data_IF_836661330189
#
_entry.id   IF_836661330189
#
_cell.length_a   1.000
_cell.length_b   1.000
_cell.length_c   1.000
_cell.angle_alpha   90.00
_cell.angle_beta   90.00
_cell.angle_gamma   90.00
#
_symmetry.space_group_name_H-M   'P 1'
#
loop_
_entity.id
_entity.type
_entity.pdbx_description
1 polymer ?
#
# COMPACT_ATOMS: atom_id res chain seq x y z
N UNK A 1 56.15 73.15 -8.62
CA UNK A 1 55.17 73.84 -7.96
C UNK A 1 53.79 73.31 -8.88
N UNK A 2 52.74 72.62 -7.92
CA UNK A 2 51.78 72.86 -6.91
C UNK A 2 51.33 71.41 -5.96
N UNK A 3 51.60 71.57 -4.41
CA UNK A 3 51.20 71.26 -4.24
C UNK A 3 49.49 70.98 -3.46
N UNK A 4 48.60 70.07 -3.57
CA UNK A 4 47.80 69.77 -2.40
C UNK A 4 47.31 68.23 -2.25
N UNK A 5 47.77 67.96 -1.05
CA UNK A 5 47.45 67.65 0.32
C UNK A 5 46.00 66.82 0.44
N UNK A 6 45.88 65.80 0.58
CA UNK A 6 45.37 65.01 2.01
C UNK A 6 43.78 65.60 1.71
N UNK A 7 43.27 64.48 2.45
CA UNK A 7 42.01 63.81 3.66
C UNK A 7 41.02 64.23 3.10
N UNK A 8 39.83 63.39 3.27
CA UNK A 8 38.61 62.82 3.80
C UNK A 8 38.16 61.73 3.43
N UNK A 9 38.06 60.19 3.93
CA UNK A 9 37.58 59.60 4.94
C UNK A 9 35.91 59.40 4.89
N UNK A 10 35.67 58.45 4.52
CA UNK A 10 34.66 57.53 5.20
C UNK A 10 33.35 57.30 4.05
N UNK A 11 32.95 55.67 4.45
CA UNK A 11 31.88 55.07 4.33
C UNK A 11 31.66 54.46 2.72
N UNK A 12 31.99 53.17 2.21
CA UNK A 12 30.84 52.16 2.21
C UNK A 12 31.59 50.53 2.31
N UNK A 13 31.37 50.19 3.69
CA UNK A 13 31.72 48.69 3.74
C UNK A 13 30.81 48.03 2.46
N UNK A 14 30.72 46.52 2.54
CA UNK A 14 29.79 45.70 2.59
C UNK A 14 29.97 45.12 1.30
N UNK A 15 30.69 43.49 1.18
CA UNK A 15 30.37 42.48 0.23
C UNK A 15 31.38 42.17 -0.89
N UNK A 16 32.27 41.37 0.15
CA UNK A 16 32.67 40.82 -0.36
C UNK A 16 33.50 39.13 0.36
N UNK A 17 32.35 38.45 0.87
CA UNK A 17 32.32 37.41 1.73
C UNK A 17 31.77 35.86 0.87
N UNK A 18 32.80 34.99 0.67
CA UNK A 18 32.23 33.54 0.83
C UNK A 18 31.56 32.99 -0.65
N UNK A 19 32.72 32.88 -1.84
CA UNK A 19 32.40 31.47 -2.66
C UNK A 19 33.20 30.50 -1.34
N UNK A 20 32.09 29.89 -0.64
CA UNK A 20 32.39 28.30 -0.44
C UNK A 20 31.58 27.28 -1.49
N UNK A 21 32.80 27.25 -2.15
CA UNK A 21 31.48 25.67 -3.36
C UNK A 21 30.56 25.23 -1.97
N UNK A 22 29.50 25.06 -2.26
CA UNK A 22 28.19 24.32 -2.03
C UNK A 22 28.47 23.83 -3.48
N UNK A 23 29.32 22.18 -3.26
CA UNK A 23 28.78 20.78 -3.54
C UNK A 23 27.70 20.47 -3.08
N UNK A 24 26.58 21.04 -3.79
CA UNK A 24 25.32 20.46 -3.54
C UNK A 24 25.49 19.31 -4.32
N UNK A 25 25.81 18.29 -3.58
CA UNK A 25 25.48 16.68 -4.16
C UNK A 25 24.01 16.30 -4.40
N UNK A 26 23.48 16.88 -5.45
CA UNK A 26 22.48 16.34 -5.92
C UNK A 26 21.96 15.02 -4.97
N UNK A 27 20.56 15.42 -4.67
CA UNK A 27 20.10 14.17 -3.50
C UNK A 27 19.85 12.78 -4.63
N UNK A 28 20.81 11.98 -4.42
CA UNK A 28 20.89 10.51 -5.28
C UNK A 28 19.18 9.89 -4.97
N UNK A 29 18.97 10.00 -6.09
CA UNK A 29 17.26 9.29 -6.33
C UNK A 29 17.68 8.12 -5.09
N UNK A 30 16.89 8.35 -3.83
CA UNK A 30 16.82 7.39 -2.93
C UNK A 30 16.44 5.77 -4.33
N UNK A 31 16.86 4.67 -4.36
CA UNK A 31 16.42 3.25 -4.84
C UNK A 31 15.61 3.31 -4.03
N UNK A 32 14.25 3.45 -4.26
CA UNK A 32 12.85 3.23 -3.34
C UNK A 32 13.39 2.03 -2.56
N UNK A 33 12.65 2.18 -1.30
CA UNK A 33 12.71 1.29 -0.11
C UNK A 33 12.36 -0.03 -0.85
N UNK A 34 13.05 -0.95 -0.34
CA UNK A 34 13.14 -1.79 -1.68
C UNK A 34 12.48 -3.19 -0.14
N UNK A 35 11.61 -2.58 0.75
CA UNK A 35 11.35 -3.49 1.74
C UNK A 35 9.77 -2.90 2.47
N UNK A 36 9.04 -3.65 2.93
CA UNK A 36 8.36 -3.00 3.87
C UNK A 36 7.81 -3.73 5.30
N UNK A 37 7.46 -2.12 6.00
CA UNK A 37 7.72 -2.78 7.41
C UNK A 37 6.57 -3.82 8.31
N UNK A 38 6.58 -4.42 8.79
CA UNK A 38 5.72 -5.80 9.72
C UNK A 38 4.73 -4.63 10.54
N UNK A 39 3.45 -4.94 10.45
CA UNK A 39 2.56 -4.42 10.70
C UNK A 39 1.57 -5.37 12.04
N UNK A 40 1.79 -6.78 11.88
CA UNK A 40 0.94 -7.50 13.06
C UNK A 40 1.57 -7.95 14.74
N UNK A 41 2.55 -7.12 14.36
CA UNK A 41 2.77 -7.18 16.45
C UNK A 41 2.65 -6.31 17.39
N UNK A 42 1.79 -5.42 16.64
CA UNK A 42 1.08 -4.16 17.57
C UNK A 42 -0.19 -4.04 16.75
N UNK A 43 -1.34 -3.37 17.63
CA UNK A 43 -2.58 -2.55 17.23
C UNK A 43 -1.87 -1.49 16.32
N UNK A 44 -2.86 -1.30 15.15
CA UNK A 44 -2.83 -0.53 14.43
C UNK A 44 -4.18 -0.17 13.33
N UNK A 45 -4.14 0.64 12.01
CA UNK A 45 -5.25 0.74 11.60
C UNK A 45 -4.54 -0.08 10.20
N UNK A 46 -5.74 -0.68 9.25
CA UNK A 46 -5.72 -1.38 8.17
C UNK A 46 -7.05 -0.65 7.62
N UNK A 47 -6.68 -1.13 6.13
CA UNK A 47 -7.86 -0.34 5.08
C UNK A 47 -8.57 -1.03 3.97
N UNK A 48 -9.61 -1.42 3.67
CA UNK A 48 -10.20 -1.80 2.29
C UNK A 48 -10.50 -1.04 1.44
N UNK A 49 -10.26 -0.68 0.18
CA UNK A 49 -11.61 -0.33 -0.92
C UNK A 49 -11.83 -1.64 -1.33
N UNK A 50 -13.59 -1.11 -1.24
CA UNK A 50 -14.46 -1.68 -1.69
C UNK A 50 -15.24 -1.60 -2.91
N UNK A 51 -15.58 -2.33 -3.67
CA UNK A 51 -15.47 -1.89 -5.27
C UNK A 51 -17.21 -2.50 -5.84
N UNK A 52 -17.75 -2.04 -7.06
CA UNK A 52 -19.02 -2.89 -7.46
C UNK A 52 -19.65 -3.47 -6.75
N UNK A 53 -20.62 -4.55 -7.03
CA UNK A 53 -21.70 -5.28 -6.05
C UNK A 53 -21.69 -6.03 -4.65
N UNK A 54 -20.17 -5.75 -3.78
CA UNK A 54 -19.68 -5.95 -3.01
C UNK A 54 -20.45 -4.52 -2.49
N UNK A 55 -20.60 -3.19 -2.88
CA UNK A 55 -21.04 -2.03 -2.05
C UNK A 55 -22.71 -2.20 -1.77
N UNK A 56 -23.20 -3.24 -2.49
CA UNK A 56 -24.89 -3.26 -2.37
C UNK A 56 -24.74 -4.68 -1.01
N UNK A 57 -23.79 -5.16 -0.60
CA UNK A 57 -23.54 -6.15 0.34
C UNK A 57 -23.04 -5.37 1.55
N UNK A 58 -22.67 -4.63 1.77
CA UNK A 58 -22.18 -3.10 2.90
C UNK A 58 -22.39 -3.38 4.12
N UNK A 59 -23.81 -3.49 4.04
CA UNK A 59 -25.34 -3.87 5.07
C UNK A 59 -24.54 -4.73 6.22
N UNK A 60 -24.81 -5.87 6.61
CA UNK A 60 -24.66 -7.16 7.48
C UNK A 60 -22.89 -7.57 7.52
N UNK A 61 -22.29 -7.10 6.02
CA UNK A 61 -20.67 -7.54 6.32
C UNK A 61 -20.11 -6.83 6.93
N UNK A 62 -20.35 -5.58 7.09
CA UNK A 62 -19.59 -4.29 7.10
C UNK A 62 -20.17 -3.22 8.31
N UNK A 63 -20.83 -3.83 9.36
CA UNK A 63 -21.25 -2.80 10.60
C UNK A 63 -20.25 -2.66 11.32
N UNK A 64 -20.06 -1.27 11.71
CA UNK A 64 -19.49 -0.98 12.51
C UNK A 64 -19.00 -1.62 14.15
N UNK A 65 -18.24 -1.68 14.53
CA UNK A 65 -17.92 -2.68 15.75
C UNK A 65 -18.22 -4.03 15.75
N UNK A 66 -17.90 -4.78 14.64
CA UNK A 66 -18.17 -5.98 14.11
C UNK A 66 -16.90 -6.52 13.39
N UNK A 67 -16.52 -7.64 13.65
CA UNK A 67 -15.37 -8.09 12.64
C UNK A 67 -16.00 -8.77 11.40
N UNK A 68 -15.44 -8.68 10.28
CA UNK A 68 -15.73 -9.26 8.83
C UNK A 68 -16.36 -10.78 8.83
N UNK A 69 -17.25 -11.28 8.58
CA UNK A 69 -17.79 -12.61 8.48
C UNK A 69 -17.60 -13.83 7.85
N UNK A 70 -16.42 -13.08 6.65
CA UNK A 70 -15.62 -14.07 5.97
C UNK A 70 -15.51 -13.42 4.47
N UNK A 71 -14.45 -14.33 3.73
CA UNK A 71 -13.93 -13.45 2.66
C UNK A 71 -14.47 -14.79 1.13
N UNK A 72 -13.84 -14.09 0.19
CA UNK A 72 -14.34 -15.33 -1.09
C UNK A 72 -12.75 -16.11 -0.83
N UNK A 73 -12.90 -17.18 -1.62
CA UNK A 73 -11.80 -18.48 -1.39
C UNK A 73 -10.98 -18.72 -2.72
N UNK A 74 -11.09 -17.47 -3.72
CA UNK A 74 -9.89 -17.56 -4.52
C UNK A 74 -8.71 -17.13 -4.38
N UNK A 75 -7.50 -17.93 -5.06
CA UNK A 75 -6.18 -18.05 -4.68
C UNK A 75 -6.02 -16.08 -5.18
N UNK A 76 -5.20 -15.98 -3.93
CA UNK A 76 -4.18 -15.04 -3.98
C UNK A 76 -3.06 -15.03 -3.62
N UNK A 77 -2.07 -14.19 -3.46
CA UNK A 77 -0.93 -13.74 -3.21
C UNK A 77 -0.11 -14.26 -1.76
N UNK A 78 -1.29 -14.02 -0.86
CA UNK A 78 -1.09 -14.27 0.41
C UNK A 78 -2.00 -16.02 0.77
N UNK A 79 -2.61 -16.48 0.09
CA UNK A 79 -3.89 -17.50 0.51
C UNK A 79 -3.62 -17.94 -0.92
N UNK A 80 -4.06 -19.81 -1.19
CA UNK A 80 -4.12 -20.23 -2.12
C UNK A 80 -6.10 -20.59 -2.38
N UNK A 81 -6.29 -21.14 -3.78
CA UNK A 81 -7.16 -21.51 -3.98
C UNK A 81 -8.16 -22.22 -2.82
N UNK A 82 -9.49 -22.25 -2.53
CA UNK A 82 -10.49 -22.95 -1.98
C UNK A 82 -9.97 -22.44 -0.21
N UNK A 83 -9.00 -21.99 0.05
CA UNK A 83 -8.96 -20.67 1.10
C UNK A 83 -9.14 -19.44 0.64
N UNK A 84 -8.73 -18.99 0.31
CA UNK A 84 -8.78 -17.24 -0.10
C UNK A 84 -8.19 -16.30 1.43
N UNK A 85 -8.55 -14.94 0.87
CA UNK A 85 -8.08 -14.35 2.25
C UNK A 85 -9.11 -13.08 2.17
N UNK A 86 -8.90 -12.29 3.30
CA UNK A 86 -9.68 -10.77 3.44
C UNK A 86 -7.91 -9.83 3.99
N UNK A 87 -8.15 -9.45 2.17
CA UNK A 87 -6.86 -8.12 2.47
C UNK A 87 -7.33 -7.04 2.43
N UNK A 88 -6.26 -6.22 2.76
CA UNK A 88 -6.37 -5.00 3.71
C UNK A 88 -4.70 -4.28 3.23
N UNK A 89 -4.94 -2.77 3.50
CA UNK A 89 -3.88 -1.95 3.21
C UNK A 89 -3.19 -1.49 4.38
N UNK A 90 -2.39 -0.93 4.70
CA UNK A 90 -2.08 -0.04 5.87
C UNK A 90 -1.53 1.27 5.89
N UNK A 91 -2.06 1.74 4.65
CA UNK A 91 -2.67 2.95 4.04
C UNK A 91 -3.79 3.71 3.35
N UNK A 92 -4.40 4.63 3.85
CA UNK A 92 -5.92 4.86 3.76
C UNK A 92 -5.65 5.17 1.85
N UNK A 93 -4.53 6.09 1.49
CA UNK A 93 -4.67 6.38 0.33
C UNK A 93 -4.15 5.06 -0.86
N UNK A 94 -3.76 4.80 0.19
CA UNK A 94 -3.27 2.65 -1.05
C UNK A 94 -4.95 2.19 -1.85
N UNK A 95 -5.41 2.05 -0.33
CA UNK A 95 -7.03 1.35 -0.16
C UNK A 95 -8.07 2.41 -0.95
N UNK A 96 -7.41 3.80 -1.33
CA UNK A 96 -8.58 4.59 -1.99
C UNK A 96 -7.97 4.30 -3.45
N UNK A 97 -6.84 4.44 -3.83
CA UNK A 97 -6.40 4.16 -5.26
C UNK A 97 -6.73 2.45 -5.60
N UNK A 98 -6.77 1.92 -4.97
CA UNK A 98 -7.10 0.67 -5.09
C UNK A 98 -9.22 0.25 -5.45
N UNK A 99 -9.49 1.20 -4.47
CA UNK A 99 -11.17 1.37 -4.72
C UNK A 99 -11.34 2.04 -6.07
N UNK A 100 -10.65 3.13 -6.28
CA UNK A 100 -10.74 3.91 -7.39
C UNK A 100 -10.76 3.80 -8.82
N UNK A 101 -9.52 2.77 -8.67
CA UNK A 101 -9.16 2.06 -9.97
C UNK A 101 -10.12 0.68 -10.15
N UNK A 102 -10.45 0.10 -9.65
CA UNK A 102 -11.85 -0.71 -9.82
C UNK A 102 -13.02 -0.26 -10.05
N UNK A 103 -12.99 0.77 -9.55
CA UNK A 103 -14.34 1.50 -10.37
C UNK A 103 -14.56 2.73 -11.28
N UNK A 104 -13.73 2.95 -11.54
CA UNK A 104 -13.42 4.02 -13.14
C UNK A 104 -13.70 3.20 -14.29
N UNK A 105 -14.18 3.73 -15.19
CA UNK A 105 -14.52 2.79 -16.09
C UNK A 105 -15.91 1.97 -16.22
N UNK A 106 -16.21 1.56 -14.79
CA UNK A 106 -17.28 0.65 -14.57
C UNK A 106 -18.66 1.77 -14.29
N UNK A 107 -19.89 0.88 -14.49
CA UNK A 107 -21.02 1.77 -14.61
C UNK A 107 -21.78 1.98 -12.87
N UNK A 108 -21.17 1.81 -12.27
CA UNK A 108 -20.47 1.99 -10.45
C UNK A 108 -19.63 3.08 -10.13
N UNK A 109 -20.44 4.23 -10.01
CA UNK A 109 -19.16 5.74 -9.81
C UNK A 109 -19.40 5.42 -8.20
N UNK A 110 -19.32 4.55 -7.43
CA UNK A 110 -18.80 4.95 -6.07
C UNK A 110 -18.04 3.83 -6.04
N UNK A 111 -17.22 3.67 -5.11
CA UNK A 111 -16.63 2.58 -3.85
C UNK A 111 -16.49 3.23 -2.34
N UNK A 112 -16.01 2.59 -1.37
CA UNK A 112 -16.19 2.44 0.11
C UNK A 112 -14.73 2.00 0.31
N UNK A 113 -14.28 2.75 1.47
CA UNK A 113 -13.03 2.57 2.66
C UNK A 113 -13.60 1.93 3.39
N UNK A 114 -12.93 0.94 3.82
CA UNK A 114 -13.42 0.56 5.50
C UNK A 114 -12.46 0.77 6.34
N UNK A 115 -12.34 1.38 7.41
CA UNK A 115 -11.27 1.40 7.93
C UNK A 115 -11.20 0.71 9.36
N UNK A 116 -10.45 -0.67 9.58
CA UNK A 116 -10.41 -1.73 10.70
C UNK A 116 -9.50 -1.35 11.97
N UNK A 117 -10.03 -1.40 12.98
CA UNK A 117 -8.93 -1.77 14.03
C UNK A 117 -8.68 -3.40 14.25
N UNK A 118 -7.30 -3.26 14.17
CA UNK A 118 -6.40 -4.43 14.08
C UNK A 118 -5.83 -4.72 15.73
N UNK A 119 -6.25 -5.93 16.54
CA UNK A 119 -5.56 -5.95 17.46
C UNK A 119 -5.12 -7.53 17.57
N UNK A 120 -3.65 -7.35 17.78
CA UNK A 120 -2.88 -9.05 17.70
C UNK A 120 -3.32 -9.63 18.67
N UNK A 121 -3.83 -11.38 18.54
CA UNK A 121 -4.15 -12.27 18.94
C UNK A 121 -3.22 -12.93 19.28
N UNK A 122 -3.04 -13.69 20.52
CA UNK A 122 -1.90 -14.83 20.80
C UNK A 122 -2.69 -16.29 19.94
N UNK A 123 -1.42 -16.83 19.78
CA UNK A 123 -1.49 -18.37 19.26
C UNK A 123 -2.16 -18.76 17.79
N UNK A 124 -2.26 -17.35 17.37
CA UNK A 124 -2.39 -17.30 16.04
C UNK A 124 -0.90 -17.39 14.97
N UNK A 125 -0.84 -18.27 14.01
CA UNK A 125 0.32 -18.22 13.10
C UNK A 125 0.42 -17.06 12.14
N UNK A 126 1.50 -15.68 12.05
CA UNK A 126 1.93 -15.28 11.35
C UNK A 126 2.58 -15.69 10.56
N UNK A 127 2.78 -14.69 9.37
CA UNK A 127 4.13 -14.62 8.28
C UNK A 127 4.04 -13.13 7.96
N UNK A 128 5.25 -12.96 7.83
CA UNK A 128 5.78 -11.58 7.31
C UNK A 128 6.75 -11.73 6.55
N UNK A 129 6.56 -11.29 5.08
CA UNK A 129 7.15 -11.13 4.19
C UNK A 129 8.29 -9.11 4.26
N UNK A 130 9.37 -8.93 4.43
CA UNK A 130 9.62 -8.13 4.75
C UNK A 130 10.44 -6.93 3.27
N UNK A 131 10.42 -8.37 2.06
CA UNK A 131 10.88 -8.52 0.69
C UNK A 131 10.27 -8.94 -0.06
N UNK A 132 10.07 -8.58 -1.23
CA UNK A 132 9.90 -9.54 -2.92
C UNK A 132 11.08 -10.49 -3.22
N UNK A 133 11.45 -11.15 -2.18
CA UNK A 133 12.64 -11.76 -2.71
C UNK A 133 12.05 -13.30 -3.32
N UNK A 134 13.16 -14.38 -3.61
CA UNK A 134 12.86 -15.08 -4.12
C UNK A 134 12.16 -16.28 -3.00
N UNK A 135 12.04 -16.08 -1.85
CA UNK A 135 10.84 -17.16 -0.87
C UNK A 135 9.80 -16.51 -1.12
N UNK A 136 9.55 -14.82 -1.13
CA UNK A 136 7.94 -14.33 -1.20
C UNK A 136 7.80 -15.11 -2.62
N UNK A 137 8.49 -14.88 -3.48
CA UNK A 137 8.17 -15.38 -4.85
C UNK A 137 7.64 -16.57 -5.05
N UNK A 138 8.32 -17.95 -4.23
CA UNK A 138 8.22 -19.06 -4.46
C UNK A 138 7.03 -19.33 -3.75
N UNK A 139 6.48 -18.23 -2.60
CA UNK A 139 5.06 -18.66 -1.28
C UNK A 139 4.06 -18.12 -2.37
N UNK A 140 3.87 -17.20 -2.87
CA UNK A 140 3.13 -16.55 -3.79
C UNK A 140 2.37 -17.56 -4.91
N UNK A 141 3.79 -17.65 -6.26
CA UNK A 141 3.63 -18.57 -6.56
C UNK A 141 3.15 -19.90 -6.28
N UNK A 142 3.39 -20.73 -5.40
CA UNK A 142 2.70 -21.93 -4.55
C UNK A 142 1.15 -21.44 -4.51
N UNK A 143 1.01 -20.32 -3.87
CA UNK A 143 -0.56 -20.01 -3.36
C UNK A 143 -1.17 -20.46 -5.06
N UNK A 144 -0.79 -20.01 -5.91
CA UNK A 144 -1.39 -20.07 -7.18
C UNK A 144 -1.68 -21.85 -7.78
N UNK A 145 -0.36 -22.44 -7.76
CA UNK A 145 -0.25 -23.71 -8.27
C UNK A 145 -1.32 -24.82 -8.08
N UNK A 146 -2.24 -25.06 -6.86
CA UNK A 146 -2.66 -25.87 -6.49
C UNK A 146 -4.08 -25.31 -5.75
N UNK A 147 -5.50 -26.41 -6.40
CA UNK A 147 -6.12 -25.80 -5.53
C UNK A 147 -6.68 -26.96 -4.33
N UNK A 148 -5.86 -27.71 -4.18
CA UNK A 148 -5.67 -28.57 -2.61
C UNK A 148 -5.04 -28.02 -1.72
N UNK A 149 -4.37 -27.09 -1.79
CA UNK A 149 -3.26 -26.25 -1.10
C UNK A 149 -4.03 -25.74 0.47
N UNK A 150 -3.29 -25.93 1.62
CA UNK A 150 -3.66 -25.29 2.88
C UNK A 150 -2.84 -24.10 3.26
N UNK A 151 -3.27 -22.92 3.04
CA UNK A 151 -2.26 -21.93 4.59
C UNK A 151 -1.82 -22.79 5.56
N UNK A 152 -0.64 -22.68 6.07
CA UNK A 152 -0.49 -22.96 7.71
C UNK A 152 -0.53 -22.03 8.02
N UNK A 153 -0.77 -20.89 7.67
CA UNK A 153 -0.80 -19.18 8.47
C UNK A 153 -2.22 -18.87 8.59
N UNK A 154 -2.60 -18.06 9.38
CA UNK A 154 -3.61 -17.10 9.93
C UNK A 154 -3.69 -15.91 9.28
N UNK A 155 -2.54 -15.42 9.22
CA UNK A 155 -2.19 -14.44 8.88
C UNK A 155 -0.93 -14.15 7.90
N UNK A 156 -0.90 -13.37 6.68
CA UNK A 156 0.06 -13.35 6.23
C UNK A 156 0.04 -11.64 5.73
N UNK A 157 1.61 -11.26 5.75
CA UNK A 157 1.36 -9.63 5.20
C UNK A 157 2.81 -9.40 4.65
N UNK A 158 2.83 -8.61 3.63
CA UNK A 158 3.92 -8.35 2.44
C UNK A 158 3.96 -7.64 1.68
N UNK A 159 4.68 -7.58 0.52
CA UNK A 159 5.11 -6.85 -1.17
C UNK A 159 3.60 -7.30 -2.12
N UNK A 160 2.83 -6.83 -2.90
CA UNK A 160 2.09 -7.71 -3.48
C UNK A 160 2.23 -7.30 -4.49
N UNK A 161 1.75 -8.07 -5.37
CA UNK A 161 2.21 -8.85 -7.08
C UNK A 161 0.76 -7.73 -7.27
N UNK A 162 1.28 -6.57 -8.74
CA UNK A 162 0.21 -6.82 -9.65
C UNK A 162 1.04 -6.18 -11.04
N UNK A 163 0.76 -6.07 -12.24
CA UNK A 163 -0.47 -6.84 -12.37
C UNK A 163 -0.28 -8.74 -12.66
N UNK A 164 -1.80 -9.25 -12.05
CA UNK A 164 -1.61 -10.62 -12.03
C UNK A 164 -1.72 -11.27 -13.55
N UNK A 165 -0.66 -11.94 -13.77
CA UNK A 165 0.06 -12.69 -15.25
C UNK A 165 -0.87 -12.26 -16.14
N UNK A 166 0.04 -11.34 -17.11
CA UNK A 166 -0.84 -11.01 -18.46
C UNK A 166 -1.61 -12.58 -18.88
N UNK A 167 -2.31 -11.95 -20.16
CA UNK A 167 -2.79 -13.25 -20.98
C UNK A 167 -2.10 -14.19 -21.75
N UNK A 168 -0.78 -14.10 -21.16
CA UNK A 168 0.27 -15.18 -22.07
C UNK A 168 0.89 -15.91 -20.87
N UNK A 169 0.12 -15.74 -19.84
CA UNK A 169 0.82 -16.47 -18.65
C UNK A 169 2.34 -16.20 -18.20
N UNK A 170 3.16 -15.12 -18.09
CA UNK A 170 4.44 -14.77 -17.65
C UNK A 170 4.58 -13.59 -17.19
N UNK A 171 4.41 -12.77 -15.77
CA UNK A 171 5.49 -12.77 -14.84
C UNK A 171 4.69 -11.91 -13.63
N UNK A 172 4.47 -11.99 -11.99
CA UNK A 172 4.00 -11.74 -11.26
C UNK A 172 5.12 -10.94 -10.78
N UNK A 173 4.75 -9.06 -11.22
CA UNK A 173 5.37 -8.27 -10.68
C UNK A 173 4.77 -7.38 -9.56
N UNK A 174 5.79 -6.93 -8.92
CA UNK A 174 5.78 -6.37 -7.49
C UNK A 174 5.22 -5.30 -7.75
N UNK A 175 4.60 -4.48 -6.92
CA UNK A 175 3.93 -3.27 -7.21
C UNK A 175 4.15 -2.34 -6.00
N UNK A 176 4.43 -0.90 -6.81
CA UNK A 176 5.01 -0.27 -6.53
C UNK A 176 4.33 1.16 -6.19
N UNK A 177 4.16 1.93 -5.34
CA UNK A 177 4.09 3.44 -5.10
C UNK A 177 4.13 4.10 -6.19
N UNK A 178 3.55 5.05 -6.48
CA UNK A 178 4.13 6.16 -7.09
C UNK A 178 5.61 6.98 -6.90
N UNK A 179 5.53 6.33 -5.81
CA UNK A 179 7.31 6.87 -5.20
C UNK A 179 8.28 6.01 -4.93
N UNK A 180 7.68 4.88 -5.91
CA UNK A 180 8.72 3.97 -5.97
C UNK A 180 9.04 2.74 -4.58
N UNK A 181 8.00 3.08 -3.97
CA UNK A 181 8.21 2.48 -2.90
C UNK A 181 7.66 1.16 -2.81
N UNK A 182 7.61 0.18 -2.25
CA UNK A 182 6.24 -1.28 -2.16
C UNK A 182 5.75 -1.04 -1.79
N UNK A 183 4.41 -1.85 -2.04
CA UNK A 183 2.89 -1.74 -1.55
C UNK A 183 2.86 -2.62 -0.67
N UNK A 184 2.34 -2.64 0.41
CA UNK A 184 2.40 -3.40 2.13
C UNK A 184 1.03 -3.88 1.49
N UNK A 185 0.22 -5.80 1.78
CA UNK A 185 -0.87 -5.65 2.27
C UNK A 185 -0.89 -6.86 3.11
N UNK A 186 -1.47 -6.87 3.63
CA UNK A 186 -2.09 -7.93 4.69
C UNK A 186 -3.17 -8.99 4.05
N UNK A 187 -3.24 -10.23 4.78
CA UNK A 187 -4.08 -11.05 4.33
C UNK A 187 -4.78 -11.88 5.44
N UNK A 188 -6.08 -11.51 5.90
CA UNK A 188 -6.35 -12.67 7.11
C UNK A 188 -7.26 -14.04 6.31
N UNK A 189 -6.56 -14.99 6.74
CA UNK A 189 -7.13 -16.50 6.31
C UNK A 189 -7.97 -17.05 6.95
N UNK A 190 -8.53 -17.31 8.15
CA UNK A 190 -8.92 -17.90 8.94
C UNK A 190 -10.14 -17.16 9.78
N UNK A 191 -11.26 -17.85 10.01
CA UNK A 191 -12.51 -16.64 11.11
C UNK A 191 -11.36 -16.67 12.30
N UNK A 192 -10.51 -16.63 12.54
CA UNK A 192 -9.89 -16.11 14.17
C UNK A 192 -9.29 -15.23 13.76
N UNK A 193 -8.31 -15.45 12.63
CA UNK A 193 -7.72 -14.01 12.19
C UNK A 193 -8.70 -13.01 12.06
N UNK A 194 -10.07 -13.56 10.77
CA UNK A 194 -11.15 -12.10 11.29
C UNK A 194 -11.08 -11.09 12.01
N UNK A 195 -11.73 -12.05 13.51
CA UNK A 195 -12.19 -11.75 14.33
C UNK A 195 -10.95 -11.01 14.96
N UNK A 196 -9.69 -10.49 15.01
CA UNK A 196 -8.75 -9.49 15.05
C UNK A 196 -8.92 -8.25 14.43
N UNK A 197 -9.59 -7.96 13.62
CA UNK A 197 -10.60 -6.91 12.82
C UNK A 197 -11.21 -6.30 12.91
N UNK A 198 -11.89 -5.16 13.56
CA UNK A 198 -12.76 -4.36 13.59
C UNK A 198 -13.08 -3.59 12.99
N UNK A 199 -14.08 -3.48 12.23
CA UNK A 199 -14.97 -2.36 11.43
C UNK A 199 -14.94 -0.23 12.18
N UNK A 200 -14.07 0.19 12.21
CA UNK A 200 -14.49 1.61 12.76
C UNK A 200 -14.80 2.36 11.89
N UNK A 201 -14.51 2.72 10.61
CA UNK A 201 -14.90 3.97 9.95
C UNK A 201 -15.40 3.20 8.43
N UNK A 202 -16.35 3.73 8.07
CA UNK A 202 -16.80 3.56 6.36
C UNK A 202 -16.96 4.81 5.83
N UNK A 203 -15.91 5.02 4.68
CA UNK A 203 -16.05 6.35 3.56
C UNK A 203 -16.60 5.87 2.75
N UNK A 204 -17.31 6.50 2.03
CA UNK A 204 -18.01 6.24 0.74
C UNK A 204 -17.44 7.22 -0.26
N UNK A 205 -16.92 7.06 -1.43
CA UNK A 205 -15.94 7.85 -2.37
C UNK A 205 -17.06 7.75 -4.02
N UNK A 206 -16.89 8.94 -4.73
CA UNK A 206 -17.21 8.74 -5.78
C UNK A 206 -16.22 8.77 -6.81
N UNK A 207 -16.33 8.14 -8.22
CA UNK A 207 -15.63 8.52 -9.26
C UNK A 207 -15.70 9.38 -10.45
N UNK A 208 -15.39 10.02 -11.43
CA UNK A 208 -15.74 10.96 -12.29
C UNK A 208 -16.10 9.94 -13.46
N UNK A 209 -16.85 10.40 -14.30
CA UNK A 209 -17.01 9.38 -15.39
C UNK A 209 -16.46 9.32 -16.61
N UNK A 210 -15.85 10.40 -16.85
CA UNK A 210 -14.31 10.24 -17.73
C UNK A 210 -13.11 9.68 -17.19
N UNK A 211 -12.50 8.77 -18.56
CA UNK A 211 -11.62 7.68 -18.26
C UNK A 211 -10.35 8.82 -18.27
N UNK A 212 -9.86 9.49 -17.08
CA UNK A 212 -8.98 10.62 -17.31
C UNK A 212 -7.73 10.12 -16.66
N UNK A 213 -6.78 9.93 -17.26
CA UNK A 213 -5.51 9.44 -16.87
C UNK A 213 -5.37 8.37 -15.61
N UNK A 214 -5.07 7.19 -16.59
CA UNK A 214 -4.22 6.09 -15.57
C UNK A 214 -3.39 6.18 -14.31
N UNK A 215 -3.59 6.44 -13.21
CA UNK A 215 -2.61 5.76 -11.97
C UNK A 215 -3.25 4.42 -11.54
N UNK A 216 -3.60 3.97 -11.86
CA UNK A 216 -3.36 2.50 -10.94
C UNK A 216 -2.57 2.65 -10.05
N UNK A 217 -1.88 2.43 -8.91
CA UNK A 217 -1.04 1.72 -8.45
C UNK A 217 -0.76 0.35 -8.96
N UNK A 218 0.41 0.30 -9.41
CA UNK A 218 0.62 -0.51 -10.35
C UNK A 218 1.40 0.43 -11.44
N UNK A 219 2.86 0.64 -11.42
CA UNK A 219 3.38 0.63 -12.92
C UNK A 219 4.51 -0.35 -12.62
#
# INVERSE_FOLDING_TARGET
>A
MTMKSNRHLLIVTIYLTLIVCLVIGAPSASKGDKTVPSHLNKSNLFYRGIYKTTIQALGQDYAKGKSPIGHTKDAGDFAPEGMGAFYVFDNEQEAQDWGRCHTEGTAIKTYVVVTYQYTPKAGLKTKSFTSADNNWLSFVESNYASTTKTSPYDIVEGPISAPFRDSNGKKIKVAYTKNGKLVWQGAFITPAALKTLVVADIKQYSVASKKGSSSCIIQ
#
